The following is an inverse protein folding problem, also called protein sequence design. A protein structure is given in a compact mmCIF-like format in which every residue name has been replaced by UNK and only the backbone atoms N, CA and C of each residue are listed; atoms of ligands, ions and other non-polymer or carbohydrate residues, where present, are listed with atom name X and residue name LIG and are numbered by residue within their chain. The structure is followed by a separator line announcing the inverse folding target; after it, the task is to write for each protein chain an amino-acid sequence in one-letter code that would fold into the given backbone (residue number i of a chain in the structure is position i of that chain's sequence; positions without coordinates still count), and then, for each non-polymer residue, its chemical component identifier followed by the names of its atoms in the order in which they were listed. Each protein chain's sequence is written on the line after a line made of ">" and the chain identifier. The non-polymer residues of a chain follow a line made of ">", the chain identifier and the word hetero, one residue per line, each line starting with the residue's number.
data_IF_071336630148
#
_entry.id   IF_071336630148
#
_cell.length_a   1.000
_cell.length_b   1.000
_cell.length_c   1.000
_cell.angle_alpha   90.00
_cell.angle_beta   90.00
_cell.angle_gamma   90.00
#
_symmetry.space_group_name_H-M   'P 1'
#
loop_
_entity.id
_entity.type
_entity.pdbx_description
1 polymer ?
#
# COMPACT_ATOMS: atom_id res chain seq x y z
N UNK A 1 28.22 13.21 5.52
CA UNK A 1 27.73 14.75 6.35
C UNK A 1 26.45 13.35 6.55
N UNK A 2 25.48 13.28 7.14
CA UNK A 2 25.20 12.12 7.69
C UNK A 2 23.58 11.81 7.28
N UNK A 3 23.00 11.14 6.85
CA UNK A 3 21.55 10.80 6.31
C UNK A 3 20.89 10.71 7.70
N UNK A 4 19.74 11.28 7.83
CA UNK A 4 18.75 11.46 9.22
C UNK A 4 17.55 12.64 8.14
N UNK A 5 16.27 12.04 8.04
CA UNK A 5 15.40 11.58 9.15
C UNK A 5 13.92 11.51 7.96
N UNK A 6 13.78 10.33 7.71
CA UNK A 6 12.17 10.17 7.13
C UNK A 6 11.57 8.94 7.95
N UNK A 7 11.25 9.13 9.10
CA UNK A 7 10.63 8.42 10.18
C UNK A 7 9.50 8.09 9.65
N UNK A 8 8.53 8.15 9.07
CA UNK A 8 7.30 7.18 8.26
C UNK A 8 6.72 6.39 9.11
N UNK A 9 6.31 7.23 10.11
CA UNK A 9 5.19 6.65 11.28
C UNK A 9 3.65 6.61 10.04
N UNK A 10 3.46 5.16 9.93
CA UNK A 10 2.33 4.95 9.37
C UNK A 10 1.36 4.42 10.97
N UNK A 11 0.83 5.31 11.39
CA UNK A 11 -1.05 5.37 12.11
C UNK A 11 -1.42 4.22 11.33
N UNK A 12 -2.18 3.11 11.76
CA UNK A 12 -2.88 2.59 11.65
C UNK A 12 -4.14 2.64 12.34
N UNK A 13 -4.70 3.13 11.77
CA UNK A 13 -6.68 3.74 12.66
C UNK A 13 -7.63 3.04 11.78
N UNK A 14 -7.80 1.81 12.31
CA UNK A 14 -9.16 1.52 12.22
C UNK A 14 -9.44 0.81 11.47
N UNK A 15 -10.83 0.18 11.13
CA UNK A 15 -11.73 -0.87 10.87
C UNK A 15 -12.30 0.07 10.09
N UNK A 16 -12.91 0.29 8.31
CA UNK A 16 -13.27 1.25 7.89
C UNK A 16 -14.54 0.18 7.43
N UNK A 17 -15.98 0.21 7.36
CA UNK A 17 -17.27 -0.76 7.65
C UNK A 17 -17.76 -0.28 6.08
N UNK A 18 -17.40 -0.63 5.13
CA UNK A 18 -17.71 0.12 4.02
C UNK A 18 -19.18 -0.63 3.61
N UNK A 19 -20.33 -0.05 3.96
CA UNK A 19 -21.62 -0.58 3.41
C UNK A 19 -21.70 -0.59 1.94
N UNK A 20 -21.68 -1.46 1.15
CA UNK A 20 -21.98 -1.66 0.08
C UNK A 20 -23.74 -1.30 -0.40
N UNK A 21 -23.87 -0.20 -0.88
CA UNK A 21 -24.52 -0.12 -1.52
C UNK A 21 -24.90 -0.34 -2.81
N UNK A 22 -25.84 -1.89 -2.89
CA UNK A 22 -26.03 -2.79 -3.99
C UNK A 22 -27.24 -1.76 -5.49
N UNK A 23 -26.79 -0.96 -5.70
CA UNK A 23 -27.39 -0.54 -6.98
C UNK A 23 -27.44 -1.56 -8.37
N UNK A 24 -28.47 -1.68 -8.67
CA UNK A 24 -28.68 -2.89 -9.60
C UNK A 24 -28.94 -2.16 -10.74
N UNK A 25 -28.03 -2.82 -12.16
CA UNK A 25 -28.34 -3.02 -13.09
C UNK A 25 -27.28 -3.24 -13.87
N UNK A 26 -27.63 -4.12 -14.74
CA UNK A 26 -25.93 -5.04 -15.88
C UNK A 26 -25.99 -4.14 -16.94
N UNK A 27 -24.50 -3.58 -17.53
CA UNK A 27 -23.81 -4.30 -18.78
C UNK A 27 -22.75 -3.95 -18.35
N UNK A 28 -21.93 -4.87 -19.14
CA UNK A 28 -19.97 -5.10 -19.45
C UNK A 28 -19.70 -3.70 -19.83
N UNK A 29 -18.74 -2.63 -19.03
CA UNK A 29 -17.22 -2.22 -19.20
C UNK A 29 -16.59 -1.76 -18.37
N UNK A 30 -15.25 -1.61 -18.82
CA UNK A 30 -13.99 -1.26 -17.44
C UNK A 30 -14.17 0.36 -17.89
N UNK A 31 -14.41 0.58 -16.45
CA UNK A 31 -14.01 1.91 -15.78
C UNK A 31 -13.79 1.73 -13.93
N UNK A 32 -12.52 1.40 -13.44
CA UNK A 32 -12.08 1.76 -12.53
C UNK A 32 -12.38 2.98 -12.50
N UNK A 33 -13.41 3.79 -11.49
CA UNK A 33 -13.23 4.76 -11.33
C UNK A 33 -12.67 5.05 -9.95
N UNK A 34 -11.69 5.85 -9.41
CA UNK A 34 -11.11 6.25 -8.53
C UNK A 34 -11.99 7.33 -7.68
N UNK A 35 -12.72 7.25 -6.90
CA UNK A 35 -13.67 8.04 -6.38
C UNK A 35 -13.02 9.25 -5.24
N UNK A 36 -12.36 10.13 -5.87
CA UNK A 36 -11.99 10.96 -4.92
C UNK A 36 -12.95 11.45 -4.22
N UNK A 37 -13.59 11.14 -2.91
CA UNK A 37 -13.98 11.85 -1.84
C UNK A 37 -13.27 12.76 -1.14
N UNK A 38 -13.77 13.93 -1.13
CA UNK A 38 -13.76 14.86 -0.03
C UNK A 38 -13.62 14.26 1.56
N UNK A 39 -12.83 13.97 2.03
CA UNK A 39 -13.63 13.60 3.28
C UNK A 39 -13.81 14.31 4.37
N UNK A 40 -14.90 14.62 4.88
CA UNK A 40 -14.89 15.49 5.98
C UNK A 40 -14.60 14.91 7.52
N UNK A 41 -14.07 15.17 7.85
CA UNK A 41 -12.94 14.93 8.88
C UNK A 41 -13.58 14.27 10.24
N UNK A 42 -14.85 14.87 10.63
CA UNK A 42 -15.76 15.19 11.64
C UNK A 42 -16.85 13.99 11.93
N UNK A 43 -16.92 13.50 10.07
CA UNK A 43 -17.95 12.09 10.46
C UNK A 43 -17.15 10.80 10.90
N UNK A 44 -16.33 10.53 10.41
CA UNK A 44 -15.12 9.23 10.44
C UNK A 44 -14.90 9.07 11.95
N UNK A 45 -15.02 10.30 12.91
CA UNK A 45 -14.43 10.17 14.24
C UNK A 45 -15.77 9.83 15.30
N UNK A 46 -17.29 9.95 14.88
CA UNK A 46 -18.65 9.50 15.51
C UNK A 46 -18.82 8.37 15.10
N UNK A 47 -18.21 7.64 13.76
CA UNK A 47 -18.92 6.12 13.56
C UNK A 47 -17.39 5.17 14.56
N UNK A 48 -16.58 6.17 14.49
CA UNK A 48 -15.65 4.66 15.52
C UNK A 48 -15.61 4.33 16.86
N UNK A 49 -16.91 5.06 17.66
CA UNK A 49 -16.48 5.13 19.11
C UNK A 49 -17.21 4.05 19.71
N UNK A 50 -18.21 3.19 18.75
CA UNK A 50 -18.62 2.14 18.54
C UNK A 50 -17.79 0.56 19.11
N UNK A 51 -16.66 0.42 18.54
CA UNK A 51 -16.32 -0.48 18.49
C UNK A 51 -14.55 -0.83 19.26
N UNK A 52 -14.46 0.04 19.92
CA UNK A 52 -13.46 -0.01 20.99
C UNK A 52 -13.67 -0.51 22.38
N UNK A 53 -13.64 -1.83 21.79
CA UNK A 53 -13.41 -3.02 23.64
C UNK A 53 -11.75 -4.01 23.49
N UNK A 54 -10.85 -3.28 22.64
CA UNK A 54 -9.96 -3.91 22.60
C UNK A 54 -8.71 -2.41 23.60
N UNK A 55 -7.72 -3.26 24.46
CA UNK A 55 -7.20 -2.36 25.36
C UNK A 55 -5.98 -1.87 24.81
N UNK A 56 -5.34 -0.36 24.91
CA UNK A 56 -4.85 0.31 23.93
C UNK A 56 -2.86 0.12 23.42
N UNK A 57 -2.96 -1.43 23.68
CA UNK A 57 -1.25 -1.44 23.60
C UNK A 57 -1.04 -3.11 22.91
N UNK A 58 -1.94 -3.18 21.86
CA UNK A 58 -1.51 -4.48 21.41
C UNK A 58 -0.97 -3.87 19.67
N UNK A 59 0.30 -4.74 19.62
CA UNK A 59 1.59 -4.76 19.54
C UNK A 59 1.16 -5.13 17.33
N UNK A 60 1.59 -3.66 16.60
CA UNK A 60 1.17 -3.24 15.68
C UNK A 60 1.23 -4.91 14.41
N UNK A 61 1.77 -5.73 14.71
CA UNK A 61 1.52 -7.28 13.77
C UNK A 61 0.14 -7.51 14.58
N UNK A 62 -0.07 -7.32 15.39
CA UNK A 62 -1.38 -8.09 15.41
C UNK A 62 -2.74 -7.44 15.49
N UNK A 63 -2.58 -5.89 14.67
CA UNK A 63 -3.59 -5.42 14.59
C UNK A 63 -4.40 -5.36 13.08
N UNK A 64 -3.14 -6.32 12.04
CA UNK A 64 -3.52 -6.39 11.17
C UNK A 64 -4.62 -8.43 10.92
N UNK A 65 -5.89 -8.40 10.75
CA UNK A 65 -6.30 -9.87 10.77
C UNK A 65 -7.49 -10.14 10.32
N UNK A 66 -7.23 -10.24 8.53
CA UNK A 66 -7.75 -9.87 7.10
C UNK A 66 -9.00 -11.04 7.22
N UNK A 67 -8.98 -12.23 8.27
CA UNK A 67 -9.99 -13.23 8.75
C UNK A 67 -11.09 -12.29 9.44
N UNK A 68 -10.72 -11.24 10.02
CA UNK A 68 -12.28 -10.14 11.00
C UNK A 68 -12.26 -9.41 9.74
N UNK A 69 -11.42 -8.64 8.84
CA UNK A 69 -11.40 -7.49 8.35
C UNK A 69 -10.66 -7.42 6.99
N UNK A 70 -10.86 -7.62 5.79
CA UNK A 70 -9.98 -7.01 5.17
C UNK A 70 -9.44 -5.70 4.68
N UNK A 71 -10.70 -5.13 5.37
CA UNK A 71 -10.36 -3.46 5.06
C UNK A 71 -9.80 -2.66 6.03
N UNK A 72 -8.71 -1.53 5.52
CA UNK A 72 -7.98 -0.82 6.65
C UNK A 72 -7.72 0.10 6.05
N UNK A 73 -7.97 1.43 6.83
CA UNK A 73 -7.42 3.12 6.75
C UNK A 73 -5.89 3.15 7.41
N UNK A 74 -4.98 3.08 6.25
CA UNK A 74 -3.52 3.58 6.85
C UNK A 74 -3.66 5.21 6.61
N UNK A 75 -2.77 5.97 7.07
CA UNK A 75 -2.23 7.09 6.91
C UNK A 75 -0.86 7.39 7.00
N UNK A 76 -0.04 8.06 6.18
CA UNK A 76 1.36 8.17 6.40
C UNK A 76 1.86 10.02 6.34
N UNK A 77 1.84 10.08 7.40
CA UNK A 77 2.35 11.84 7.51
C UNK A 77 3.75 12.16 7.74
N UNK A 78 4.07 13.63 6.82
CA UNK A 78 5.11 14.27 6.95
C UNK A 78 5.86 14.50 8.30
N UNK A 79 6.88 13.68 8.92
CA UNK A 79 7.33 14.64 10.09
C UNK A 79 8.61 15.87 9.94
N UNK A 80 8.59 17.17 10.73
CA UNK A 80 9.45 18.14 10.63
C UNK A 80 9.04 19.09 9.53
N UNK A 81 7.96 19.31 9.74
CA UNK A 81 6.97 20.51 8.48
C UNK A 81 7.88 20.03 7.13
N UNK A 82 7.86 18.53 6.86
CA UNK A 82 8.55 19.14 5.04
C UNK A 82 6.75 18.61 4.45
N UNK A 83 6.86 18.91 2.78
CA UNK A 83 5.84 19.08 2.59
C UNK A 83 5.87 17.55 1.69
N UNK A 84 5.06 17.19 1.55
CA UNK A 84 4.67 16.52 0.58
C UNK A 84 3.95 16.67 -1.25
N UNK A 85 3.21 17.72 -0.49
CA UNK A 85 3.08 18.42 -1.90
C UNK A 85 2.16 19.47 -1.71
N UNK A 86 1.70 20.46 -2.47
CA UNK A 86 1.51 21.70 -2.34
C UNK A 86 2.11 22.96 -1.99
N UNK A 87 2.05 24.28 -1.71
CA UNK A 87 2.35 25.40 -1.51
C UNK A 87 3.17 25.03 0.12
N UNK A 88 4.12 25.42 -0.34
CA UNK A 88 5.39 25.58 1.27
C UNK A 88 5.32 26.59 1.76
N UNK A 89 4.70 27.32 2.66
CA UNK A 89 4.40 28.52 3.26
C UNK A 89 5.35 29.25 4.29
N UNK A 90 6.36 28.33 4.27
CA UNK A 90 8.10 29.08 4.79
C UNK A 90 8.85 29.28 3.59
N UNK A 91 9.28 28.81 2.70
CA UNK A 91 9.79 29.15 1.20
C UNK A 91 9.32 29.50 -0.14
N UNK A 92 8.23 29.17 0.39
CA UNK A 92 6.93 30.07 -1.11
C UNK A 92 7.10 28.90 -1.90
N UNK A 93 8.13 27.58 -2.02
CA UNK A 93 8.17 26.63 -2.90
C UNK A 93 6.88 25.82 -3.14
N UNK A 94 6.20 25.71 -4.66
CA UNK A 94 5.25 24.84 -5.20
C UNK A 94 5.74 23.32 -5.05
N UNK A 95 5.24 22.22 -4.55
CA UNK A 95 5.14 20.80 -4.72
C UNK A 95 3.44 20.34 -5.24
N UNK A 96 3.32 20.85 -6.16
CA UNK A 96 1.77 20.33 -6.10
C UNK A 96 2.50 19.22 -7.02
N UNK A 97 3.20 19.51 -8.41
CA UNK A 97 3.67 17.83 -9.04
C UNK A 97 3.90 16.78 -8.32
N UNK A 98 4.35 17.26 -6.92
CA UNK A 98 4.75 15.52 -5.92
C UNK A 98 3.44 14.89 -6.14
N UNK A 99 2.30 15.21 -6.08
CA UNK A 99 0.57 14.54 -5.94
C UNK A 99 0.69 13.65 -7.20
N UNK A 100 1.16 13.60 -8.35
CA UNK A 100 0.94 12.72 -9.50
C UNK A 100 2.09 11.83 -8.92
N UNK A 101 3.14 12.10 -8.45
CA UNK A 101 4.04 10.66 -8.43
C UNK A 101 3.38 10.17 -7.02
N UNK A 102 2.83 10.64 -6.16
CA UNK A 102 2.15 9.56 -4.69
C UNK A 102 1.03 8.95 -5.71
N UNK A 103 0.34 9.25 -6.56
CA UNK A 103 -1.29 8.97 -7.21
C UNK A 103 -0.68 7.84 -8.08
N UNK A 104 0.42 7.94 -9.12
CA UNK A 104 0.63 7.07 -10.11
C UNK A 104 1.54 5.71 -9.20
N UNK A 105 2.16 6.18 -8.41
CA UNK A 105 2.95 5.03 -7.45
C UNK A 105 1.40 4.08 -7.01
N UNK A 106 0.83 4.70 -6.05
CA UNK A 106 -0.40 3.97 -5.46
C UNK A 106 -1.23 3.05 -6.43
N UNK A 107 -1.06 3.54 -7.87
CA UNK A 107 -1.91 3.14 -8.74
C UNK A 107 -0.83 1.59 -9.78
N UNK A 108 0.28 1.73 -9.24
CA UNK A 108 1.08 0.80 -9.60
C UNK A 108 1.19 -0.20 -8.74
N UNK A 109 1.29 0.25 -7.36
CA UNK A 109 1.38 -0.74 -6.00
C UNK A 109 -0.24 -1.76 -6.18
N UNK A 110 -0.94 -1.05 -6.58
CA UNK A 110 -2.55 -1.99 -6.68
C UNK A 110 -2.30 -2.63 -7.78
N UNK A 111 -1.86 -2.58 -8.66
CA UNK A 111 -1.63 -3.58 -9.73
C UNK A 111 -0.81 -4.56 -9.70
N UNK A 112 -0.04 -4.75 -8.88
CA UNK A 112 1.15 -5.49 -8.67
C UNK A 112 1.23 -6.11 -7.21
N UNK A 113 0.84 -5.76 -6.29
CA UNK A 113 0.07 -6.56 -4.87
C UNK A 113 -1.65 -6.71 -4.70
N UNK A 114 -1.53 -8.04 -3.88
CA UNK A 114 -3.17 -8.07 -3.55
C UNK A 114 -3.75 -7.76 -3.10
N UNK A 115 -3.90 -6.32 -3.10
CA UNK A 115 -4.06 -4.78 -1.94
C UNK A 115 -5.37 -4.82 -3.31
N UNK A 116 -6.24 -4.40 -2.85
CA UNK A 116 -7.02 -3.32 -3.52
C UNK A 116 -6.99 -1.74 -2.76
N UNK A 117 -7.52 -0.61 -3.61
CA UNK A 117 -7.25 0.60 -3.39
C UNK A 117 -8.87 1.04 -2.87
N UNK A 118 -9.60 1.09 -2.12
CA UNK A 118 -10.56 1.73 -2.43
C UNK A 118 -11.21 2.46 -2.53
N UNK A 119 -10.34 3.89 -1.97
CA UNK A 119 -9.97 5.56 -1.29
C UNK A 119 -8.95 5.91 -1.39
N UNK A 120 -8.60 6.88 -1.63
CA UNK A 120 -7.41 7.53 -1.20
C UNK A 120 -7.39 9.22 -1.14
N UNK A 121 -6.71 9.88 0.05
CA UNK A 121 -7.01 11.44 -0.03
C UNK A 121 -5.19 12.33 0.10
N UNK A 122 -4.93 12.61 -1.15
CA UNK A 122 -3.67 13.18 -0.84
C UNK A 122 -3.12 14.66 -0.48
N UNK A 123 -2.94 15.13 0.67
CA UNK A 123 -2.91 16.61 1.75
C UNK A 123 -1.73 16.68 1.15
N UNK A 124 -1.67 18.14 1.84
CA UNK A 124 -0.21 19.28 1.27
C UNK A 124 1.14 18.73 2.73
N UNK A 125 0.91 17.69 3.27
CA UNK A 125 1.56 17.08 4.35
C UNK A 125 1.72 15.46 4.85
N UNK A 126 0.40 15.02 4.05
CA UNK A 126 -0.12 13.49 4.37
C UNK A 126 -0.97 12.82 3.44
N UNK A 127 -1.38 11.50 3.52
CA UNK A 127 -2.16 10.77 2.60
C UNK A 127 -2.92 9.62 3.49
N UNK A 128 -3.86 9.60 3.16
CA UNK A 128 -5.14 8.28 3.56
C UNK A 128 -5.07 7.69 2.56
N UNK A 129 -5.04 6.69 2.92
CA UNK A 129 -5.19 5.20 2.13
C UNK A 129 -6.71 4.01 2.87
N UNK A 130 -7.72 4.15 1.95
CA UNK A 130 -8.61 2.81 2.39
C UNK A 130 -8.35 2.00 1.84
N UNK A 131 -7.90 0.52 2.30
CA UNK A 131 -7.15 -0.39 1.82
C UNK A 131 -7.98 -1.91 1.98
N UNK A 132 -8.16 -2.67 0.82
CA UNK A 132 -8.59 -3.89 0.93
C UNK A 132 -7.54 -5.22 0.49
N UNK A 133 -7.44 -5.84 1.55
CA UNK A 133 -6.45 -7.20 1.11
C UNK A 133 -7.30 -8.43 0.49
N UNK A 134 -6.59 -8.72 -0.41
CA UNK A 134 -7.12 -9.65 -1.45
C UNK A 134 -6.68 -10.98 -0.95
N UNK A 135 -7.31 -11.74 0.19
CA UNK A 135 -6.65 -13.37 0.43
C UNK A 135 -7.20 -13.70 -0.72
N UNK A 136 -8.34 -13.94 -1.12
CA UNK A 136 -8.57 -15.05 -2.45
C UNK A 136 -7.33 -15.33 -3.61
N UNK A 137 -7.21 -13.53 -3.90
CA UNK A 137 -6.21 -13.37 -5.10
C UNK A 137 -4.92 -13.51 -4.66
N UNK A 138 -4.91 -13.81 -3.51
CA UNK A 138 -3.17 -13.87 -2.72
C UNK A 138 -3.23 -15.04 -3.34
N UNK A 139 -3.68 -16.20 -2.56
CA UNK A 139 -3.91 -17.61 -2.04
C UNK A 139 -3.53 -18.36 -3.61
N UNK A 140 -4.67 -17.73 -4.65
CA UNK A 140 -4.46 -18.78 -6.15
C UNK A 140 -3.56 -17.72 -6.97
N UNK A 141 -2.68 -17.17 -6.29
CA UNK A 141 -1.43 -16.50 -7.19
C UNK A 141 -0.78 -17.85 -7.52
N UNK A 142 -0.33 -18.24 -8.74
CA UNK A 142 0.77 -19.31 -9.36
C UNK A 142 2.07 -19.20 -8.94
N UNK A 143 3.12 -19.50 -8.89
CA UNK A 143 4.73 -19.52 -8.46
C UNK A 143 4.85 -18.31 -9.92
N UNK A 144 4.91 -18.48 -11.12
CA UNK A 144 5.50 -18.23 -12.01
C UNK A 144 4.47 -16.48 -11.86
N UNK A 145 3.68 -16.54 -11.39
CA UNK A 145 2.62 -15.21 -11.66
C UNK A 145 3.31 -14.15 -10.01
N UNK A 146 3.45 -14.83 -8.58
CA UNK A 146 4.45 -14.32 -7.78
C UNK A 146 5.68 -13.94 -8.20
N UNK A 147 6.15 -14.59 -8.44
CA UNK A 147 7.77 -14.23 -9.04
C UNK A 147 8.01 -13.06 -10.31
N UNK A 148 6.73 -13.56 -11.23
CA UNK A 148 6.79 -11.69 -12.27
C UNK A 148 6.36 -10.50 -11.44
N UNK A 149 5.07 -10.58 -10.62
CA UNK A 149 4.83 -9.79 -9.75
C UNK A 149 6.06 -8.72 -8.79
N UNK A 150 6.06 -9.65 -8.27
CA UNK A 150 7.62 -9.91 -7.35
C UNK A 150 8.81 -8.87 -8.10
N UNK A 151 9.65 -9.00 -9.27
CA UNK A 151 10.14 -8.68 -9.80
C UNK A 151 10.01 -6.88 -10.58
N UNK A 152 8.86 -6.86 -10.51
CA UNK A 152 8.25 -5.61 -11.43
C UNK A 152 8.74 -4.28 -10.33
N UNK A 153 8.59 -4.96 -8.96
CA UNK A 153 8.95 -3.61 -7.95
C UNK A 153 10.42 -3.70 -7.54
N UNK A 154 10.90 -5.14 -7.30
CA UNK A 154 12.46 -5.29 -6.40
C UNK A 154 13.63 -6.32 -7.29
N UNK A 155 14.63 -6.68 -6.84
CA UNK A 155 15.52 -7.62 -7.80
C UNK A 155 15.07 -8.65 -7.13
N UNK A 156 15.35 -9.60 -7.88
CA UNK A 156 15.05 -11.12 -7.97
C UNK A 156 16.08 -11.81 -7.22
N UNK A 157 15.74 -13.24 -6.78
CA UNK A 157 17.05 -13.93 -6.78
C UNK A 157 17.14 -15.15 -7.81
N UNK A 158 18.20 -15.01 -8.22
CA UNK A 158 18.64 -15.44 -9.59
C UNK A 158 17.74 -17.27 -9.75
N UNK A 159 17.97 -18.24 -9.17
CA UNK A 159 16.88 -18.99 -8.89
C UNK A 159 15.33 -18.56 -9.58
N UNK A 160 15.03 -17.46 -8.97
CA UNK A 160 13.53 -17.13 -9.36
C UNK A 160 13.81 -16.54 -10.74
N UNK A 161 14.26 -16.14 -11.30
CA UNK A 161 14.40 -15.93 -13.13
C UNK A 161 15.26 -16.44 -13.62
N UNK A 162 15.92 -18.26 -13.17
CA UNK A 162 16.02 -18.91 -14.06
C UNK A 162 14.81 -19.63 -14.15
N UNK A 163 14.10 -19.86 -13.34
CA UNK A 163 12.53 -20.51 -12.91
C UNK A 163 11.63 -19.81 -14.42
N UNK A 164 11.46 -18.12 -13.87
CA UNK A 164 10.96 -17.42 -15.29
C UNK A 164 11.48 -17.67 -16.51
N UNK A 165 12.61 -17.94 -16.79
CA UNK A 165 12.87 -18.40 -18.27
C UNK A 165 13.14 -19.80 -18.68
N UNK A 166 13.43 -20.77 -18.19
CA UNK A 166 13.03 -21.98 -18.10
C UNK A 166 12.17 -22.80 -17.76
N UNK A 167 11.14 -22.67 -16.87
CA UNK A 167 10.01 -23.27 -16.57
C UNK A 167 10.42 -24.23 -15.17
N UNK A 168 11.85 -24.69 -15.40
CA UNK A 168 11.59 -25.33 -14.04
C UNK A 168 13.38 -24.97 -13.92
N UNK A 169 13.30 -25.57 -12.54
CA UNK A 169 14.83 -25.63 -11.94
C UNK A 169 15.21 -26.92 -11.30
N UNK A 170 16.65 -27.15 -11.26
CA UNK A 170 16.80 -28.48 -10.68
C UNK A 170 16.30 -28.98 -9.12
N UNK A 171 16.46 -29.92 -8.96
CA UNK A 171 15.42 -30.58 -8.00
C UNK A 171 16.18 -30.36 -6.46
N UNK A 172 17.66 -29.92 -6.74
CA UNK A 172 18.53 -29.53 -5.31
C UNK A 172 17.92 -27.91 -5.19
N UNK A 173 17.23 -27.07 -6.10
CA UNK A 173 16.92 -25.82 -5.84
C UNK A 173 15.39 -25.95 -5.79
N UNK A 174 14.74 -26.78 -6.02
CA UNK A 174 13.45 -26.71 -5.89
C UNK A 174 12.66 -26.03 -4.42
N UNK A 175 12.89 -26.78 -3.65
CA UNK A 175 12.62 -26.29 -2.23
C UNK A 175 12.93 -24.85 -1.91
N UNK A 176 14.46 -24.43 -2.17
CA UNK A 176 15.04 -22.84 -2.01
C UNK A 176 13.50 -21.68 -2.59
N UNK A 177 13.09 -22.07 -4.04
CA UNK A 177 12.12 -21.68 -4.69
C UNK A 177 10.81 -21.42 -3.98
N UNK A 178 10.54 -22.97 -3.61
CA UNK A 178 8.83 -22.84 -3.45
C UNK A 178 9.21 -21.91 -1.53
N UNK A 179 10.41 -21.82 -1.17
CA UNK A 179 10.22 -20.71 0.32
C UNK A 179 10.21 -19.33 -0.30
N UNK A 180 11.00 -19.33 -1.46
CA UNK A 180 11.18 -17.91 -1.74
C UNK A 180 9.36 -17.42 -2.63
N UNK A 181 9.09 -18.00 -3.30
CA UNK A 181 7.70 -17.55 -3.60
C UNK A 181 6.32 -17.54 -2.59
N UNK A 182 6.44 -18.85 -1.47
CA UNK A 182 6.11 -18.34 -0.50
C UNK A 182 6.05 -17.15 0.06
N UNK A 183 7.42 -17.18 0.61
CA UNK A 183 7.72 -15.91 1.01
C UNK A 183 7.03 -14.03 0.41
N UNK A 184 7.51 -14.50 -0.85
CA UNK A 184 6.56 -13.16 -1.60
C UNK A 184 5.41 -13.16 -1.65
N UNK A 185 4.66 -14.26 -2.07
CA UNK A 185 3.38 -14.18 -1.81
C UNK A 185 2.70 -13.88 -0.85
N UNK A 186 3.05 -14.04 0.70
CA UNK A 186 2.66 -13.26 1.52
C UNK A 186 3.06 -12.10 1.60
N UNK A 187 4.40 -11.02 1.06
CA UNK A 187 4.56 -10.39 1.04
C UNK A 187 3.82 -9.16 0.40
N UNK A 188 3.12 -9.76 -0.70
CA UNK A 188 2.78 -9.51 -2.16
C UNK A 188 0.78 -9.26 -1.35
N UNK A 189 0.53 -9.71 -0.20
CA UNK A 189 -1.22 -9.34 0.52
C UNK A 189 -0.66 -8.56 1.63
N UNK A 190 0.63 -8.12 1.51
CA UNK A 190 0.81 -7.17 3.15
C UNK A 190 0.72 -5.77 2.56
N UNK A 191 0.06 -5.52 4.27
CA UNK A 191 0.27 -3.59 3.93
C UNK A 191 0.86 -3.15 4.65
N UNK A 192 2.48 -3.55 5.09
CA UNK A 192 3.72 -3.06 5.87
C UNK A 192 4.70 -3.10 4.40
N UNK A 193 4.04 -4.36 3.29
CA UNK A 193 5.05 -3.99 2.52
C UNK A 193 4.86 -2.72 1.37
N UNK A 194 3.86 -2.68 1.25
CA UNK A 194 2.32 -1.82 0.42
C UNK A 194 2.76 -0.47 0.66
N UNK A 195 2.75 -0.28 1.87
CA UNK A 195 3.25 1.20 2.48
C UNK A 195 4.53 1.36 2.61
N UNK A 196 5.49 0.55 2.63
CA UNK A 196 6.89 0.54 2.56
C UNK A 196 7.33 0.90 1.44
N UNK A 197 7.10 0.18 0.07
CA UNK A 197 7.21 0.54 -1.32
C UNK A 197 6.66 1.88 -1.69
N UNK A 198 5.39 2.41 -0.84
CA UNK A 198 4.97 3.32 -1.49
C UNK A 198 5.67 4.33 -0.84
N UNK A 199 6.65 4.78 0.53
CA UNK A 199 6.95 5.78 1.43
C UNK A 199 8.21 5.83 0.61
N UNK A 200 9.16 4.90 0.28
CA UNK A 200 10.48 4.79 0.33
C UNK A 200 10.66 5.58 -1.39
N UNK A 201 9.69 5.19 -2.31
CA UNK A 201 9.83 5.78 -3.71
C UNK A 201 9.05 7.48 -3.31
N UNK A 202 8.56 8.01 -2.74
CA UNK A 202 7.81 9.40 -2.51
C UNK A 202 9.37 9.76 -1.72
N UNK A 203 10.17 9.04 -0.47
CA UNK A 203 10.94 9.92 0.03
C UNK A 203 11.90 10.29 -1.06
N UNK A 204 12.50 9.03 -1.53
CA UNK A 204 13.50 8.95 -2.45
C UNK A 204 13.68 10.55 -3.23
N UNK A 205 12.52 10.49 -4.24
CA UNK A 205 12.35 11.29 -4.94
C UNK A 205 12.23 12.67 -4.87
N UNK A 206 11.61 13.03 -3.19
CA UNK A 206 11.41 14.16 -2.71
C UNK A 206 13.02 14.84 -2.37
N UNK A 207 13.43 13.91 -1.33
CA UNK A 207 15.14 13.86 -1.04
C UNK A 207 16.02 14.58 -1.98
N UNK A 208 16.04 13.73 -3.77
CA UNK A 208 16.53 14.23 -4.51
C UNK A 208 16.22 15.55 -4.97
N UNK A 209 14.96 15.70 -5.15
CA UNK A 209 14.58 17.43 -5.59
C UNK A 209 14.97 18.56 -4.39
N UNK A 210 14.75 17.79 -3.25
CA UNK A 210 15.41 19.01 -2.17
C UNK A 210 16.89 19.46 -1.64
N UNK A 211 17.61 18.73 -2.63
CA UNK A 211 19.17 18.35 -3.06
C UNK A 211 19.08 19.85 -3.33
#
# INVERSE_FOLDING_TARGET
>A
MPLFLWVLFCYFLGIVNVRRNKARSETKAKQRTAISLHINHELLHLSFKLLMVDPMTISRRKLIKPQITPFYHVISRCVRRAYLCGDDPYNGKNYHHRRSWIVNKIKQLSAIFCIDVCAYAVMSNHYHLVLKIDTEQQQNLTPEVVISRWLQLFNGHPIAVDFLKEGQVGADKQQSLSNLVTEWQQRLGSISWFMRSLNEEIARKANKEDQ
#
